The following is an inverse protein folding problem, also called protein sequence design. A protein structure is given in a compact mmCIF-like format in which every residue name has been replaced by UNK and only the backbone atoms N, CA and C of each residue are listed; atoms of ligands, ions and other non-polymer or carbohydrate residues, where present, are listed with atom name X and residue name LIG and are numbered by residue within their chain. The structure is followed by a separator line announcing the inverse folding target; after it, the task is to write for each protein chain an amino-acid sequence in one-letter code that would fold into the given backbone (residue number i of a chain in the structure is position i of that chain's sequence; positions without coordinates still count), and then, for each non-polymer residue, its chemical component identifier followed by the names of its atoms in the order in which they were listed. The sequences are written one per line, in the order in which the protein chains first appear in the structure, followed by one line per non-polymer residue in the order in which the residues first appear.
data_IF_045998639589
#
_entry.id   IF_045998639589
#
_cell.length_a   1.000
_cell.length_b   1.000
_cell.length_c   1.000
_cell.angle_alpha   90.00
_cell.angle_beta   90.00
_cell.angle_gamma   90.00
#
_symmetry.space_group_name_H-M   'P 1'
#
loop_
_entity.id
_entity.type
_entity.pdbx_description
1 polymer ?
#
# COMPACT_ATOMS: atom_id res chain seq x y z
N UNK A 1 -11.97 -4.96 3.32
CA UNK A 1 -13.21 -4.25 3.38
C UNK A 1 -14.11 -4.37 2.06
N UNK A 2 -14.86 -5.29 1.14
CA UNK A 2 -15.64 -4.84 0.14
C UNK A 2 -16.56 -3.40 -0.16
N UNK A 3 -16.69 -2.73 -0.74
CA UNK A 3 -17.97 -1.83 -1.24
C UNK A 3 -17.56 -1.45 -2.85
N UNK A 4 -18.97 -1.18 -2.94
CA UNK A 4 -19.74 -0.43 -4.22
C UNK A 4 -19.67 1.40 -4.34
N UNK A 5 -19.16 1.20 -5.40
CA UNK A 5 -18.71 2.86 -4.66
C UNK A 5 -19.98 3.57 -6.21
N UNK A 6 -20.76 3.22 -6.52
CA UNK A 6 -22.08 3.81 -7.15
C UNK A 6 -23.61 3.79 -6.25
N UNK A 7 -22.96 3.08 -4.88
CA UNK A 7 -24.16 2.73 -4.21
C UNK A 7 -23.55 3.38 -2.93
N UNK A 8 -22.59 4.17 -2.56
CA UNK A 8 -22.32 4.59 -1.64
C UNK A 8 -22.82 6.08 -1.85
N UNK A 9 -23.23 6.37 -0.33
CA UNK A 9 -23.94 7.86 -0.22
C UNK A 9 -23.04 8.58 0.51
N UNK A 10 -22.80 9.97 0.65
CA UNK A 10 -22.02 11.06 1.09
C UNK A 10 -22.55 11.03 2.53
N UNK A 11 -23.83 10.40 3.12
CA UNK A 11 -24.45 10.88 4.30
C UNK A 11 -24.07 9.51 5.31
N UNK A 12 -22.91 8.72 4.87
CA UNK A 12 -22.19 7.25 5.51
C UNK A 12 -21.24 8.48 6.34
N UNK A 13 -20.83 9.50 5.86
CA UNK A 13 -19.86 10.11 6.46
C UNK A 13 -20.59 10.44 8.09
N UNK A 14 -21.38 11.23 8.15
CA UNK A 14 -22.19 12.00 8.98
C UNK A 14 -23.05 10.69 10.15
N UNK A 15 -23.18 9.30 9.62
CA UNK A 15 -23.76 8.29 10.24
C UNK A 15 -22.81 7.40 11.17
N UNK A 16 -21.29 7.46 10.29
CA UNK A 16 -20.26 7.31 11.31
C UNK A 16 -19.13 8.33 11.98
N UNK A 17 -20.02 9.22 11.91
CA UNK A 17 -18.76 10.26 12.61
C UNK A 17 -18.03 10.48 12.36
N UNK A 18 -17.85 10.42 11.01
CA UNK A 18 -15.91 10.65 9.89
C UNK A 18 -16.00 12.33 9.49
N UNK A 19 -15.21 12.85 9.66
CA UNK A 19 -15.10 13.93 8.83
C UNK A 19 -14.54 13.48 7.72
N UNK A 20 -15.10 14.65 7.16
CA UNK A 20 -14.91 14.31 5.18
C UNK A 20 -14.14 15.94 4.94
N UNK A 21 -12.85 15.79 4.49
CA UNK A 21 -12.39 17.00 4.12
C UNK A 21 -12.63 17.78 2.76
N UNK A 22 -12.65 18.79 2.98
CA UNK A 22 -13.01 19.79 1.83
C UNK A 22 -12.47 19.30 0.48
N UNK A 23 -11.44 18.88 0.55
CA UNK A 23 -10.72 18.08 -0.84
C UNK A 23 -11.48 17.08 -1.30
N UNK A 24 -12.02 16.06 -0.24
CA UNK A 24 -12.60 14.67 -0.51
C UNK A 24 -14.03 15.35 -0.86
N UNK A 25 -14.76 15.97 -0.14
CA UNK A 25 -16.21 16.71 0.05
C UNK A 25 -16.41 17.21 -2.18
N UNK A 26 -15.14 17.67 -2.81
CA UNK A 26 -15.39 18.45 -4.01
C UNK A 26 -14.72 17.30 -4.84
N UNK A 27 -14.17 16.00 -4.71
CA UNK A 27 -14.02 14.71 -5.17
C UNK A 27 -15.36 14.36 -6.05
N UNK A 28 -15.00 13.46 -6.83
CA UNK A 28 -15.89 12.05 -7.40
C UNK A 28 -16.43 11.11 -6.30
N UNK A 29 -17.54 10.66 -6.55
CA UNK A 29 -17.81 9.64 -5.42
C UNK A 29 -17.16 8.73 -5.10
N UNK A 30 -16.39 7.90 -6.77
CA UNK A 30 -15.86 7.04 -6.71
C UNK A 30 -14.95 7.52 -5.36
N UNK A 31 -13.85 8.94 -5.52
CA UNK A 31 -12.83 8.86 -4.28
C UNK A 31 -13.40 9.31 -3.56
N UNK A 32 -14.66 9.93 -3.09
CA UNK A 32 -15.39 10.04 -1.93
C UNK A 32 -15.51 8.62 -0.95
N UNK A 33 -15.83 7.39 -1.43
CA UNK A 33 -15.78 5.96 -1.42
C UNK A 33 -14.55 5.42 -0.79
N UNK A 34 -13.73 5.27 -1.59
CA UNK A 34 -12.52 4.99 -1.69
C UNK A 34 -11.74 5.86 -0.09
N UNK A 35 -12.03 7.51 0.07
CA UNK A 35 -11.83 7.44 1.21
C UNK A 35 -12.38 7.22 2.37
N UNK A 36 -13.35 7.13 2.43
CA UNK A 36 -14.21 7.08 3.01
C UNK A 36 -13.71 5.25 4.16
N UNK A 37 -14.02 4.36 3.08
CA UNK A 37 -14.29 3.07 3.09
C UNK A 37 -12.55 2.73 3.61
N UNK A 38 -11.77 3.14 3.46
CA UNK A 38 -10.18 3.59 3.44
C UNK A 38 -10.13 3.62 5.67
N UNK A 39 -10.61 4.86 5.55
CA UNK A 39 -11.08 5.22 6.89
C UNK A 39 -11.34 4.40 8.02
N UNK A 40 -12.21 3.71 7.37
CA UNK A 40 -13.67 2.69 8.05
C UNK A 40 -12.68 1.63 8.60
N UNK A 41 -11.96 1.23 7.37
CA UNK A 41 -10.90 0.20 8.14
C UNK A 41 -10.09 0.70 8.41
N UNK A 42 -9.41 1.08 8.67
CA UNK A 42 -8.02 1.77 9.51
C UNK A 42 -8.49 1.87 11.13
N UNK A 43 -10.09 2.81 11.18
CA UNK A 43 -10.48 2.30 12.71
C UNK A 43 -10.70 1.43 12.75
N UNK A 44 -11.61 0.24 12.19
CA UNK A 44 -11.39 -1.00 12.76
C UNK A 44 -10.17 -1.69 12.95
N UNK A 45 -9.23 -1.86 12.24
CA UNK A 45 -7.96 -2.51 12.51
C UNK A 45 -7.29 -1.93 13.57
N UNK A 46 -7.57 -0.69 13.79
CA UNK A 46 -6.80 -0.10 15.27
C UNK A 46 -7.74 -0.49 16.49
N UNK A 47 -9.12 -0.45 16.34
CA UNK A 47 -9.63 -1.28 17.31
C UNK A 47 -9.27 -2.62 17.59
N UNK A 48 -9.27 -3.35 16.93
CA UNK A 48 -9.01 -5.10 16.29
C UNK A 48 -7.82 -5.48 17.07
N UNK A 49 -6.54 -4.50 16.90
CA UNK A 49 -5.42 -4.77 17.64
C UNK A 49 -5.48 -3.55 19.12
N UNK A 50 -6.47 -3.51 19.71
CA UNK A 50 -6.66 -2.59 20.70
C UNK A 50 -5.57 -1.44 20.98
N UNK A 51 -5.40 -0.69 19.63
CA UNK A 51 -4.79 0.65 19.96
C UNK A 51 -5.90 1.88 20.69
N UNK A 52 -6.87 1.07 20.49
CA UNK A 52 -8.15 2.46 20.24
C UNK A 52 -9.21 1.75 21.25
N UNK A 53 -10.14 2.38 22.27
CA UNK A 53 -11.48 1.63 22.84
C UNK A 53 -12.39 1.71 21.98
N UNK A 54 -12.37 3.22 21.50
CA UNK A 54 -13.56 3.52 20.80
C UNK A 54 -13.04 3.98 19.32
N UNK A 55 -13.53 3.10 18.02
CA UNK A 55 -13.15 3.48 17.23
C UNK A 55 -14.11 4.56 16.46
N UNK A 56 -15.23 4.67 16.51
CA UNK A 56 -16.04 5.96 15.67
C UNK A 56 -15.31 7.51 16.23
N UNK A 57 -14.70 7.42 17.60
CA UNK A 57 -14.10 8.06 18.11
C UNK A 57 -13.01 9.22 17.18
N UNK A 58 -12.28 7.86 16.81
CA UNK A 58 -11.10 8.11 15.94
C UNK A 58 -10.97 8.65 14.56
N UNK A 59 -10.28 10.39 14.74
CA UNK A 59 -10.25 10.68 13.50
C UNK A 59 -9.10 10.52 12.67
N UNK A 60 -8.80 10.06 11.43
CA UNK A 60 -7.46 9.51 10.89
C UNK A 60 -7.52 10.99 9.83
N UNK A 61 -6.87 11.95 10.40
CA UNK A 61 -6.84 12.74 9.16
C UNK A 61 -5.78 12.47 7.74
N UNK A 62 -6.01 13.24 6.87
CA UNK A 62 -5.06 13.43 5.93
C UNK A 62 -4.05 14.67 5.96
N UNK A 63 -2.64 14.31 6.28
CA UNK A 63 -1.49 15.17 6.11
C UNK A 63 -0.97 15.71 4.57
N UNK A 64 0.17 16.40 4.73
CA UNK A 64 -0.15 17.73 3.38
C UNK A 64 1.05 16.31 2.40
N UNK A 65 1.07 15.50 2.83
CA UNK A 65 1.95 14.86 1.61
C UNK A 65 0.78 13.85 1.12
N UNK A 66 -0.83 13.76 1.63
CA UNK A 66 -1.93 13.01 1.45
C UNK A 66 -1.58 11.45 2.39
N UNK A 67 -0.80 11.20 3.38
CA UNK A 67 -0.84 10.43 4.29
C UNK A 67 -1.53 10.21 5.51
N UNK A 68 -1.95 9.35 6.00
CA UNK A 68 -2.79 9.19 6.86
C UNK A 68 -1.74 9.73 8.42
N UNK A 69 -2.96 10.36 9.52
CA UNK A 69 -2.11 10.73 10.25
C UNK A 69 -2.85 10.18 11.22
N UNK A 70 -1.73 8.83 11.50
CA UNK A 70 -2.27 7.90 12.66
C UNK A 70 -2.18 8.33 14.54
N UNK A 71 -2.90 8.06 15.07
CA UNK A 71 -2.94 8.12 16.68
C UNK A 71 -1.56 7.86 17.16
N UNK A 72 -0.55 8.37 17.64
CA UNK A 72 1.00 8.14 18.13
C UNK A 72 1.15 6.73 18.48
N UNK A 73 0.36 6.21 19.49
CA UNK A 73 0.41 4.72 19.90
C UNK A 73 0.32 4.25 18.40
N UNK A 74 0.16 4.37 17.44
CA UNK A 74 -0.03 3.42 15.84
C UNK A 74 0.86 3.80 15.20
N UNK A 75 1.69 2.96 14.19
CA UNK A 75 1.96 3.14 13.02
C UNK A 75 0.42 2.14 11.92
N UNK A 76 0.68 2.77 10.67
CA UNK A 76 -0.16 2.22 10.11
C UNK A 76 -0.18 2.37 8.11
N UNK A 77 -0.84 1.54 7.52
CA UNK A 77 -1.22 1.98 6.10
C UNK A 77 -2.42 1.30 5.87
N UNK A 78 -3.16 2.47 4.57
CA UNK A 78 -4.40 2.30 3.83
C UNK A 78 -4.16 2.31 2.34
N UNK A 79 -4.44 0.83 2.28
CA UNK A 79 -4.85 0.62 0.42
C UNK A 79 -6.21 0.72 0.04
N UNK A 80 -6.59 0.56 -0.94
CA UNK A 80 -7.59 0.70 -1.74
C UNK A 80 -7.17 0.31 -3.40
N UNK A 81 -8.35 -0.51 -3.40
CA UNK A 81 -8.85 -0.61 -5.20
C UNK A 81 -10.15 0.44 -5.60
N UNK A 82 -10.85 0.21 -6.81
CA UNK A 82 -12.35 0.63 -7.27
C UNK A 82 -13.05 -0.27 -5.92
N UNK A 83 -13.30 -1.17 -5.65
CA UNK A 83 -13.78 -2.75 -4.93
C UNK A 83 -13.71 -2.46 -3.31
N UNK A 84 -12.38 -2.73 -3.34
CA UNK A 84 -11.65 -3.00 -2.29
C UNK A 84 -10.98 -2.13 -1.26
N UNK A 85 -11.16 -1.62 0.42
CA UNK A 85 -10.39 -1.17 1.41
C UNK A 85 -9.96 -2.09 2.18
N UNK A 86 -8.27 -1.92 2.30
CA UNK A 86 -7.74 -2.56 3.09
C UNK A 86 -6.93 -1.41 4.32
N UNK A 87 -6.74 -1.73 5.67
CA UNK A 87 -5.72 -1.13 6.07
C UNK A 87 -4.63 -2.41 7.35
N UNK A 88 -3.97 -1.53 7.44
CA UNK A 88 -2.63 -2.35 8.39
C UNK A 88 -2.43 -1.71 9.12
N UNK A 89 -2.17 -1.92 10.42
CA UNK A 89 -1.94 -1.20 11.92
C UNK A 89 -1.09 -1.70 12.89
N UNK A 90 -0.25 -1.64 13.86
CA UNK A 90 0.73 -2.01 14.28
C UNK A 90 1.25 -0.68 15.66
N UNK A 91 1.79 -1.07 16.56
CA UNK A 91 1.66 -0.38 17.95
C UNK A 91 3.42 -0.21 17.54
N UNK A 92 3.34 1.58 17.17
CA UNK A 92 4.52 2.41 17.49
C UNK A 92 5.71 2.11 18.59
N UNK A 93 4.79 1.16 19.47
CA UNK A 93 6.39 1.38 20.66
C UNK A 93 7.08 -0.18 19.70
N UNK A 94 6.70 -0.84 18.58
CA UNK A 94 7.44 -1.89 18.30
C UNK A 94 7.71 -1.56 16.94
N UNK A 95 7.05 -1.18 16.33
CA UNK A 95 7.18 -0.66 14.86
C UNK A 95 7.49 0.33 13.90
N UNK A 96 8.70 0.91 13.40
CA UNK A 96 8.43 2.23 12.97
C UNK A 96 7.42 2.44 11.77
N UNK A 97 7.10 1.37 10.83
CA UNK A 97 6.43 1.60 9.89
C UNK A 97 6.09 0.21 9.36
N UNK A 98 4.63 0.64 8.71
CA UNK A 98 3.84 -0.68 8.04
C UNK A 98 3.42 0.01 6.71
N UNK A 99 3.26 -0.92 5.61
CA UNK A 99 2.96 -0.27 4.25
C UNK A 99 2.26 -1.69 4.09
N UNK A 100 0.77 -1.36 3.28
CA UNK A 100 0.35 -2.14 2.50
C UNK A 100 0.10 -1.43 1.39
N UNK A 101 -0.10 -2.35 0.28
CA UNK A 101 -0.68 -1.66 -1.16
C UNK A 101 -1.35 -2.84 -1.77
N UNK A 102 -2.54 -2.67 -2.63
CA UNK A 102 -3.86 -3.60 -2.84
C UNK A 102 -3.32 -3.17 -4.62
N UNK A 103 -3.37 -4.00 -5.45
CA UNK A 103 -3.45 -3.83 -6.82
C UNK A 103 -3.94 -5.09 -7.55
N UNK A 104 -4.84 -4.57 -8.55
CA UNK A 104 -5.15 -5.39 -9.83
C UNK A 104 -4.28 -5.85 -10.85
N UNK A 105 -4.14 -7.32 -11.29
CA UNK A 105 -3.44 -7.41 -12.52
C UNK A 105 -3.24 -6.33 -13.64
N UNK A 106 -2.09 -5.76 -13.86
CA UNK A 106 -1.97 -4.41 -15.20
C UNK A 106 -2.55 -5.32 -16.52
N UNK A 107 -3.05 -4.18 -16.89
CA UNK A 107 -3.90 -4.31 -18.13
C UNK A 107 -2.54 -4.24 -18.82
N UNK A 108 -3.05 -4.40 -20.53
CA UNK A 108 -1.81 -4.42 -21.47
C UNK A 108 -1.03 -2.67 -21.42
N UNK A 109 -1.29 -2.06 -21.26
CA UNK A 109 -1.32 -0.31 -21.05
C UNK A 109 -0.74 -0.50 -19.98
N UNK A 110 -1.30 -0.83 -18.85
CA UNK A 110 -0.61 -0.39 -17.54
C UNK A 110 0.64 -1.28 -17.29
N UNK A 111 0.99 -2.34 -18.21
CA UNK A 111 1.90 -3.16 -18.48
C UNK A 111 3.34 -2.21 -18.98
N UNK A 112 2.91 -2.15 -20.11
CA UNK A 112 3.80 -0.60 -20.62
C UNK A 112 4.01 0.42 -19.86
N UNK A 113 3.67 0.81 -19.07
CA UNK A 113 3.57 1.99 -17.94
C UNK A 113 4.65 1.57 -16.94
N UNK A 114 4.33 0.68 -16.36
CA UNK A 114 4.92 -0.21 -15.26
C UNK A 114 6.51 -0.21 -15.92
N UNK A 115 6.82 -0.97 -16.87
CA UNK A 115 8.33 -1.67 -17.52
C UNK A 115 8.65 0.08 -17.96
N UNK A 116 7.86 1.21 -18.41
CA UNK A 116 8.83 1.95 -18.83
C UNK A 116 9.27 3.19 -17.21
N UNK A 117 8.48 3.05 -16.01
CA UNK A 117 8.44 3.52 -15.03
C UNK A 117 9.43 2.91 -13.83
N UNK A 118 8.73 1.41 -13.23
CA UNK A 118 8.94 1.24 -12.30
C UNK A 118 9.99 0.29 -12.23
N UNK A 119 10.24 -0.50 -13.06
CA UNK A 119 11.56 -1.55 -13.33
C UNK A 119 12.50 -0.86 -14.17
N UNK A 120 13.54 -1.34 -14.01
CA UNK A 120 14.84 -1.09 -14.81
C UNK A 120 14.92 -2.42 -15.86
N UNK A 121 15.82 -2.54 -16.69
CA UNK A 121 16.54 -3.58 -17.30
C UNK A 121 16.72 -4.76 -16.42
N UNK A 122 17.68 -4.95 -15.62
CA UNK A 122 17.92 -5.58 -14.65
C UNK A 122 16.86 -6.72 -13.93
N UNK A 123 15.66 -5.91 -13.20
CA UNK A 123 14.42 -6.20 -12.51
C UNK A 123 13.42 -6.76 -13.85
N UNK A 124 13.80 -6.25 -14.71
CA UNK A 124 12.51 -7.05 -16.14
C UNK A 124 13.36 -8.68 -16.81
N UNK A 125 14.71 -8.19 -16.55
CA UNK A 125 14.84 -9.61 -17.02
C UNK A 125 15.20 -10.62 -15.88
N UNK A 126 15.27 -10.31 -14.67
CA UNK A 126 14.29 -11.45 -13.33
C UNK A 126 13.17 -11.81 -13.57
N UNK A 127 12.40 -10.59 -14.04
CA UNK A 127 10.87 -11.06 -13.83
C UNK A 127 10.86 -11.73 -15.26
N UNK A 128 11.32 -11.82 -16.22
CA UNK A 128 11.50 -12.64 -17.44
C UNK A 128 11.63 -13.98 -17.43
N UNK A 129 12.81 -13.78 -16.55
CA UNK A 129 13.18 -15.76 -16.45
C UNK A 129 12.13 -16.20 -15.20
N UNK A 130 11.69 -15.87 -14.42
CA UNK A 130 10.39 -16.50 -13.88
C UNK A 130 9.43 -16.53 -14.32
N UNK A 131 9.17 -15.84 -15.48
CA UNK A 131 8.06 -16.04 -15.85
C UNK A 131 8.10 -17.46 -17.26
N UNK A 132 9.45 -17.31 -17.98
CA UNK A 132 9.86 -18.51 -18.59
C UNK A 132 9.53 -19.84 -17.70
N UNK A 133 10.29 -19.36 -16.70
CA UNK A 133 10.25 -21.31 -15.72
C UNK A 133 8.70 -21.26 -15.25
N UNK A 134 8.12 -20.70 -15.66
CA UNK A 134 6.35 -21.15 -15.59
C UNK A 134 5.61 -20.89 -13.69
N UNK A 135 6.83 -19.88 -12.91
CA UNK A 135 6.51 -19.08 -11.50
C UNK A 135 5.25 -18.23 -11.80
N UNK A 136 5.02 -17.24 -12.49
CA UNK A 136 3.73 -16.56 -12.56
C UNK A 136 3.57 -16.25 -13.95
N UNK A 137 2.74 -15.18 -13.86
CA UNK A 137 2.80 -14.33 -15.49
C UNK A 137 3.14 -12.94 -15.02
N UNK A 138 3.66 -12.74 -16.57
CA UNK A 138 4.43 -11.15 -16.51
C UNK A 138 3.65 -9.91 -16.16
N UNK A 139 2.27 -9.88 -16.38
CA UNK A 139 1.25 -9.12 -15.61
C UNK A 139 0.83 -9.05 -14.34
N UNK A 140 1.40 -10.61 -13.46
CA UNK A 140 1.21 -10.78 -12.11
C UNK A 140 2.60 -10.21 -11.61
N UNK A 141 3.16 -10.61 -12.28
CA UNK A 141 5.06 -9.72 -11.54
C UNK A 141 4.88 -8.59 -11.70
N UNK A 142 4.94 -8.09 -12.83
CA UNK A 142 5.11 -6.34 -13.11
C UNK A 142 3.92 -5.85 -12.02
N UNK A 143 3.23 -6.17 -11.47
CA UNK A 143 2.03 -5.88 -10.82
C UNK A 143 2.31 -5.93 -9.39
N UNK A 144 3.19 -7.03 -9.06
CA UNK A 144 3.37 -7.39 -7.81
C UNK A 144 5.24 -6.57 -7.44
N UNK A 145 5.48 -6.18 -8.22
CA UNK A 145 6.97 -5.03 -8.30
C UNK A 145 6.33 -3.89 -8.09
N UNK A 146 5.54 -3.58 -8.76
CA UNK A 146 4.48 -2.18 -8.23
C UNK A 146 4.03 -1.72 -7.12
N UNK A 147 3.46 -3.23 -6.80
CA UNK A 147 2.36 -2.89 -5.35
C UNK A 147 3.67 -2.99 -4.77
N UNK A 148 5.19 -3.75 -4.38
CA UNK A 148 5.88 -4.03 -3.62
C UNK A 148 7.00 -2.53 -3.05
N UNK A 149 6.86 -1.93 -4.20
CA UNK A 149 7.68 -0.60 -3.62
C UNK A 149 6.93 -0.01 -3.63
N UNK A 150 5.22 0.30 -3.89
CA UNK A 150 4.46 1.02 -3.15
C UNK A 150 4.23 1.26 -1.82
N UNK A 151 4.10 -0.14 -1.00
CA UNK A 151 4.23 -0.86 0.22
C UNK A 151 5.77 -0.77 1.25
N UNK A 152 6.96 -0.12 0.79
CA UNK A 152 8.07 -0.08 0.69
C UNK A 152 7.68 1.42 0.98
N UNK A 153 7.34 2.24 -0.07
CA UNK A 153 7.35 3.52 0.20
C UNK A 153 6.39 4.05 1.63
N UNK A 154 5.57 3.73 1.46
CA UNK A 154 4.28 3.48 2.59
C UNK A 154 4.31 3.21 4.01
N UNK A 155 5.45 2.07 4.24
CA UNK A 155 6.16 1.86 5.28
C UNK A 155 7.26 3.04 5.70
N UNK A 156 7.56 3.38 4.86
CA UNK A 156 8.99 4.33 5.37
C UNK A 156 8.83 5.44 5.29
N UNK A 157 7.36 6.01 4.55
CA UNK A 157 7.42 7.75 4.54
C UNK A 157 7.54 8.54 5.83
N UNK A 158 6.97 7.73 6.61
CA UNK A 158 7.09 8.66 8.08
C UNK A 158 8.98 9.13 8.51
N UNK A 159 9.44 7.79 8.22
CA UNK A 159 10.55 8.24 8.59
C UNK A 159 11.73 8.75 7.86
N UNK A 160 11.24 8.40 6.71
CA UNK A 160 12.34 9.32 5.24
C UNK A 160 11.50 11.18 5.13
N UNK A 161 10.56 11.45 5.36
CA UNK A 161 9.76 12.48 5.11
C UNK A 161 9.17 13.01 3.60
N UNK A 162 9.98 12.70 2.91
CA UNK A 162 10.01 13.00 1.56
C UNK A 162 9.39 11.93 0.39
N UNK A 163 9.28 12.33 -0.83
CA UNK A 163 8.69 11.36 -1.81
C UNK A 163 10.12 10.85 -2.42
N UNK A 164 10.44 9.65 -3.09
CA UNK A 164 11.33 8.83 -3.83
C UNK A 164 10.50 8.42 -4.53
N UNK A 165 11.21 8.03 -5.65
CA UNK A 165 11.46 7.25 -7.09
C UNK A 165 11.35 5.74 -6.44
N UNK A 166 10.85 4.75 -7.89
CA UNK A 166 10.80 3.87 -7.94
C UNK A 166 12.12 3.08 -7.91
N UNK A 167 13.12 4.40 -8.56
CA UNK A 167 14.32 3.51 -8.91
C UNK A 167 15.32 3.52 -7.49
N UNK A 168 14.48 4.24 -6.44
CA UNK A 168 15.43 3.98 -4.81
C UNK A 168 15.50 2.67 -4.21
N UNK A 169 14.93 2.27 -5.27
CA UNK A 169 14.55 0.55 -4.51
C UNK A 169 14.62 -0.38 -6.35
N UNK A 170 15.37 -1.75 -6.07
CA UNK A 170 15.63 -2.57 -6.96
C UNK A 170 15.14 -4.09 -6.28
N UNK A 171 14.09 -4.46 -7.10
CA UNK A 171 13.77 -6.04 -7.02
C UNK A 171 15.53 -7.09 -7.37
N UNK A 172 15.39 -7.97 -6.11
CA UNK A 172 16.72 -8.99 -6.15
C UNK A 172 16.31 -9.88 -6.17
N UNK A 173 15.19 -10.59 -5.83
CA UNK A 173 14.69 -11.92 -5.91
C UNK A 173 12.91 -11.65 -5.33
N UNK A 174 12.66 -13.20 -6.21
CA UNK A 174 10.97 -13.19 -5.75
C UNK A 174 10.86 -14.83 -5.38
N UNK A 175 10.09 -15.21 -4.64
CA UNK A 175 9.61 -16.28 -4.07
C UNK A 175 8.57 -16.46 -4.08
N UNK A 176 7.51 -16.58 -5.39
CA UNK A 176 5.95 -16.93 -5.63
C UNK A 176 5.52 -18.25 -4.58
N UNK A 177 6.11 -19.22 -4.40
CA UNK A 177 5.76 -20.14 -3.53
C UNK A 177 6.00 -19.84 -1.63
N UNK A 178 6.74 -19.02 -1.72
CA UNK A 178 6.71 -18.23 0.03
C UNK A 178 6.10 -17.02 -0.31
N UNK A 179 5.83 -16.67 -0.83
CA UNK A 179 4.88 -15.57 -0.98
C UNK A 179 5.86 -14.11 -0.25
N UNK A 180 6.69 -14.38 -0.79
CA UNK A 180 7.73 -12.91 -0.60
C UNK A 180 8.79 -12.43 -1.84
N UNK A 181 9.35 -11.35 -1.62
CA UNK A 181 10.19 -10.66 -2.87
C UNK A 181 11.39 -9.78 -1.77
N UNK A 182 12.61 -9.69 -2.17
CA UNK A 182 13.23 -9.19 -1.52
C UNK A 182 13.71 -7.40 -2.60
N UNK A 183 13.52 -6.18 -1.91
CA UNK A 183 13.81 -5.22 -2.11
C UNK A 183 15.20 -4.63 -1.85
N UNK A 184 16.57 -4.48 -2.61
CA UNK A 184 17.26 -3.83 -2.09
C UNK A 184 17.31 -2.22 -2.48
N UNK A 185 17.71 -1.57 -1.60
CA UNK A 185 17.74 0.09 -1.50
C UNK A 185 19.19 0.47 -2.94
N UNK A 186 18.54 1.37 -3.45
CA UNK A 186 19.71 1.69 -4.30
C UNK A 186 20.21 3.11 -3.85
N UNK A 187 19.62 3.98 -2.59
CA UNK A 187 20.01 5.15 -2.19
C UNK A 187 19.94 4.83 -0.77
N UNK A 188 20.18 5.70 -0.33
CA UNK A 188 20.18 6.28 1.22
C UNK A 188 18.72 6.82 1.71
N UNK A 189 17.61 6.19 1.87
CA UNK A 189 16.62 7.21 2.21
C UNK A 189 16.32 7.84 3.66
N UNK A 190 16.79 7.23 4.29
CA UNK A 190 17.27 7.86 5.96
C UNK A 190 18.29 7.08 6.72
N UNK A 191 18.77 7.87 8.00
CA UNK A 191 19.90 6.69 8.77
C UNK A 191 19.62 5.21 9.01
N UNK A 192 18.20 4.66 9.06
CA UNK A 192 17.96 3.45 9.38
C UNK A 192 17.41 2.52 8.02
N UNK A 193 17.36 3.29 6.96
CA UNK A 193 17.57 2.89 5.54
C UNK A 193 18.76 2.86 4.88
N UNK A 194 19.93 2.71 5.00
CA UNK A 194 21.29 3.12 4.16
C UNK A 194 20.73 2.56 2.49
N UNK A 195 21.81 2.89 1.70
CA UNK A 195 21.71 2.41 0.13
C UNK A 195 22.27 0.75 0.44
N UNK A 196 22.00 0.07 -0.46
CA UNK A 196 22.34 -1.64 0.23
C UNK A 196 21.54 -2.30 1.41
N UNK A 197 20.78 -1.65 2.09
CA UNK A 197 19.93 -2.02 2.85
C UNK A 197 18.58 -3.31 1.82
N UNK A 198 18.53 -4.23 2.72
CA UNK A 198 17.60 -5.64 2.01
C UNK A 198 16.26 -5.14 2.83
N UNK A 199 15.23 -5.13 1.93
CA UNK A 199 14.01 -4.75 2.20
C UNK A 199 12.66 -6.47 1.86
N UNK A 200 12.83 -6.87 2.65
CA UNK A 200 11.69 -8.11 2.70
C UNK A 200 10.15 -7.53 2.66
N UNK A 201 9.65 -7.61 1.54
CA UNK A 201 8.11 -7.68 1.35
C UNK A 201 7.28 -9.07 1.54
N UNK A 202 6.51 -9.29 2.07
CA UNK A 202 5.38 -10.23 2.12
C UNK A 202 4.30 -9.97 0.77
N UNK A 203 3.72 -11.28 0.30
CA UNK A 203 2.44 -10.47 -0.70
C UNK A 203 1.63 -12.06 -0.52
N UNK A 204 0.39 -11.74 -0.84
CA UNK A 204 -0.47 -12.87 -0.91
C UNK A 204 -1.22 -11.96 -2.31
N UNK A 205 -2.27 -13.16 -2.25
CA UNK A 205 -3.80 -12.81 -3.54
C UNK A 205 -4.83 -12.93 -2.96
N UNK A 206 -5.84 -11.62 -2.80
CA UNK A 206 -7.17 -11.23 -2.17
C UNK A 206 -8.06 -12.05 -3.18
N UNK A 207 -7.76 -12.16 -4.67
CA UNK A 207 -8.61 -13.43 -5.37
C UNK A 207 -7.47 -13.12 -6.28
N UNK A 208 -8.09 -13.91 -8.03
CA UNK A 208 -7.03 -14.11 -8.60
C UNK A 208 -6.53 -12.65 -9.69
N UNK A 209 -6.99 -12.00 -9.30
CA UNK A 209 -6.84 -10.58 -10.15
C UNK A 209 -6.41 -9.54 -8.52
N UNK A 210 -6.30 -9.94 -7.82
CA UNK A 210 -6.11 -8.37 -6.99
C UNK A 210 -4.98 -9.12 -6.10
N UNK A 211 -3.73 -8.52 -5.97
CA UNK A 211 -2.50 -9.05 -5.01
C UNK A 211 -2.75 -7.91 -4.37
N UNK A 212 -1.89 -7.98 -2.49
CA UNK A 212 -1.88 -7.22 -1.59
C UNK A 212 -0.50 -7.75 -1.15
N UNK A 213 0.53 -6.44 -0.96
CA UNK A 213 1.75 -6.51 -0.45
C UNK A 213 1.70 -5.98 0.56
N UNK A 214 2.87 -6.13 1.59
CA UNK A 214 2.88 -5.57 2.52
C UNK A 214 4.44 -5.82 3.47
N UNK A 215 4.77 -4.74 3.96
CA UNK A 215 5.88 -4.61 4.53
C UNK A 215 6.01 -3.78 6.17
N UNK A 216 6.63 -4.44 7.06
CA UNK A 216 6.96 -4.21 8.55
C UNK A 216 8.15 -3.74 8.80
N UNK A 217 8.62 -3.00 9.36
CA UNK A 217 10.04 -2.69 10.19
C UNK A 217 10.12 -1.65 11.18
#
# INVERSE_FOLDING_TARGET
MDFASDQFSRDAFARCAMACPPTIVRSVRKRQAEYFFGRLAARHALHQQGLVVHPDTVQIATGNAREPIWPKTAVGSISHTHRLAMSAVASADRWRGIGIDLEHLADPDAQAALRATVVNASELALLQTLHDAGDATLDALLTLVFSAKESLFKASFAAVGRYFDFSAAQVTGVDVAAGCLQLRLCESLCPSLPAGHLCPVGFGWVDPQTVVTYRVW
#
